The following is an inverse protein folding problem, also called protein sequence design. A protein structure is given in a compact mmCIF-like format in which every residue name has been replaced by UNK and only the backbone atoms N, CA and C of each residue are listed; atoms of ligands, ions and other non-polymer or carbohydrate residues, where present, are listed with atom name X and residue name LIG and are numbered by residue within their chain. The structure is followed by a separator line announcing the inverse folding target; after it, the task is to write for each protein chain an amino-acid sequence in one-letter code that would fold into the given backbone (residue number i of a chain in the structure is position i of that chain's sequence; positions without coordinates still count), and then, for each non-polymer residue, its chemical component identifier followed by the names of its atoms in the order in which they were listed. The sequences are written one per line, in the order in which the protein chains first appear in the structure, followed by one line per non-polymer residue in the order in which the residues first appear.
data_IF_941460751697
#
_entry.id   IF_941460751697
#
_cell.length_a   1.000
_cell.length_b   1.000
_cell.length_c   1.000
_cell.angle_alpha   90.00
_cell.angle_beta   90.00
_cell.angle_gamma   90.00
#
_symmetry.space_group_name_H-M   'P 1'
#
loop_
_entity.id
_entity.type
_entity.pdbx_description
1 polymer ?
#
# COMPACT_ATOMS: atom_id res chain seq x y z
N UNK A 1 9.88 -12.37 4.85
CA UNK A 1 8.22 -12.50 4.26
C UNK A 1 7.90 -13.86 3.48
N UNK A 2 6.87 -14.23 3.41
CA UNK A 2 6.40 -15.24 2.50
C UNK A 2 5.52 -14.54 1.39
N UNK A 3 5.05 -15.63 0.37
CA UNK A 3 4.26 -15.24 -0.69
C UNK A 3 2.90 -14.82 -0.15
N UNK A 4 1.99 -14.07 -0.35
CA UNK A 4 0.80 -13.48 -0.25
C UNK A 4 0.05 -13.89 -1.01
N UNK A 5 0.24 -13.90 -1.93
CA UNK A 5 -0.61 -13.82 -3.60
C UNK A 5 0.03 -14.61 -4.46
N UNK A 6 -0.61 -14.90 -5.70
CA UNK A 6 -0.23 -15.13 -7.29
C UNK A 6 -0.54 -14.00 -8.12
N UNK A 7 0.13 -13.96 -9.15
CA UNK A 7 -0.13 -13.08 -9.85
C UNK A 7 -1.26 -13.76 -10.92
N UNK A 8 -1.99 -13.21 -11.79
CA UNK A 8 -3.00 -13.15 -12.36
C UNK A 8 -2.81 -13.88 -13.68
N UNK A 9 -1.77 -13.72 -14.11
CA UNK A 9 -1.69 -14.67 -15.86
C UNK A 9 -0.66 -15.67 -15.64
N UNK A 10 0.32 -15.34 -15.09
CA UNK A 10 1.32 -16.79 -14.80
C UNK A 10 1.16 -17.62 -13.60
N UNK A 11 0.37 -16.97 -12.75
CA UNK A 11 0.75 -17.73 -11.25
C UNK A 11 1.56 -17.72 -10.00
N UNK A 12 3.20 -16.19 -11.09
CA UNK A 12 3.95 -16.26 -10.26
C UNK A 12 4.00 -15.71 -8.63
N UNK A 13 4.82 -16.41 -7.87
CA UNK A 13 4.81 -15.84 -6.31
C UNK A 13 5.18 -14.55 -6.27
N UNK A 14 3.74 -14.23 -5.29
CA UNK A 14 4.26 -12.28 -5.08
C UNK A 14 4.33 -12.06 -3.80
N UNK A 15 5.15 -11.07 -2.97
CA UNK A 15 5.16 -10.58 -1.96
C UNK A 15 4.34 -9.45 -1.50
N UNK A 16 4.15 -8.81 -0.66
CA UNK A 16 3.71 -7.59 -0.04
C UNK A 16 4.55 -6.85 -0.49
N UNK A 17 4.12 -5.06 -1.76
CA UNK A 17 5.69 -4.51 -1.87
C UNK A 17 5.09 -3.08 -0.86
N UNK A 18 3.78 -2.55 -0.82
CA UNK A 18 3.42 -1.38 -0.40
C UNK A 18 2.47 -1.79 1.14
N UNK A 19 2.30 -0.43 2.25
CA UNK A 19 2.36 -0.68 3.37
C UNK A 19 0.55 0.12 3.20
N UNK A 20 -0.36 0.42 2.42
CA UNK A 20 -1.16 1.06 1.74
C UNK A 20 -2.55 0.37 0.55
N UNK A 21 -2.57 1.77 -0.18
CA UNK A 21 -3.99 1.68 -1.23
C UNK A 21 -3.34 1.34 -2.44
N UNK A 22 -1.91 1.29 -2.58
CA UNK A 22 -1.05 1.14 -3.36
C UNK A 22 -0.41 -0.20 -3.81
N UNK A 23 -0.75 -1.00 -2.58
CA UNK A 23 -0.07 -2.26 -2.59
C UNK A 23 -0.99 -3.26 -4.11
N UNK A 24 -0.28 -4.13 -4.79
CA UNK A 24 -1.02 -4.47 -6.12
C UNK A 24 -0.98 -5.88 -5.76
N UNK A 25 -0.62 -6.85 -4.90
CA UNK A 25 -0.72 -8.39 -4.56
C UNK A 25 -1.21 -8.77 -3.63
N UNK A 26 -1.48 -7.67 -2.65
CA UNK A 26 -2.12 -8.75 -1.15
C UNK A 26 -3.98 -8.49 -1.28
N UNK A 27 -4.27 -9.26 -2.15
CA UNK A 27 -5.93 -8.90 -2.12
C UNK A 27 -6.27 -10.28 -1.65
N UNK A 28 -6.89 -10.32 -0.75
CA UNK A 28 -7.55 -11.36 0.03
C UNK A 28 -9.32 -11.49 -0.19
N UNK A 29 -9.71 -12.74 -0.07
CA UNK A 29 -11.53 -12.97 0.30
C UNK A 29 -11.79 -12.57 2.00
N UNK A 30 -12.69 -11.31 2.63
CA UNK A 30 -12.60 -10.93 3.93
C UNK A 30 -14.48 -11.93 4.20
N UNK A 31 -14.16 -12.48 5.35
CA UNK A 31 -15.82 -13.23 6.30
C UNK A 31 -16.33 -13.80 5.30
N UNK A 32 -17.26 -14.72 5.13
CA UNK A 32 -17.90 -15.62 5.09
C UNK A 32 -19.28 -15.51 4.36
N UNK A 33 -20.54 -16.20 3.23
CA UNK A 33 -21.30 -16.13 3.73
C UNK A 33 -21.80 -14.70 2.87
N UNK A 34 -23.01 -14.33 3.51
CA UNK A 34 -23.63 -12.81 3.64
C UNK A 34 -22.26 -11.73 3.36
N UNK A 35 -21.52 -11.49 4.52
CA UNK A 35 -20.88 -11.13 4.40
C UNK A 35 -19.48 -11.17 3.54
N UNK A 36 -19.31 -12.16 2.59
CA UNK A 36 -17.84 -12.60 2.15
C UNK A 36 -17.71 -11.08 0.61
N UNK A 37 -16.90 -10.24 1.03
CA UNK A 37 -15.95 -9.61 0.03
C UNK A 37 -14.58 -10.01 -0.39
N UNK A 38 -14.73 -10.58 -1.51
CA UNK A 38 -13.56 -10.75 -2.19
C UNK A 38 -12.77 -9.62 -2.71
N UNK A 39 -11.71 -9.92 -3.61
CA UNK A 39 -10.94 -8.89 -3.83
C UNK A 39 -10.45 -7.60 -3.07
N UNK A 40 -10.46 -7.42 -1.57
CA UNK A 40 -10.13 -6.28 -0.61
C UNK A 40 -8.44 -6.55 -0.09
N UNK A 41 -8.18 -5.34 -0.47
CA UNK A 41 -6.88 -5.02 0.08
C UNK A 41 -6.31 -5.74 1.18
N UNK A 42 -5.52 -6.72 1.91
CA UNK A 42 -5.29 -6.81 3.05
C UNK A 42 -4.29 -5.39 3.78
N UNK A 43 -3.73 -4.49 3.10
CA UNK A 43 -2.87 -3.28 4.08
C UNK A 43 -3.68 -2.25 3.52
N UNK A 44 -5.08 -2.34 3.50
CA UNK A 44 -5.73 -1.07 3.91
C UNK A 44 -7.12 -2.09 4.47
N UNK A 45 -7.42 -3.18 4.69
CA UNK A 45 -7.95 -3.82 5.98
C UNK A 45 -7.77 -3.36 7.48
N UNK A 46 -8.32 -3.06 8.35
CA UNK A 46 -8.50 -2.54 9.81
C UNK A 46 -8.35 -4.00 10.02
N UNK A 47 -7.26 -4.55 11.05
CA UNK A 47 -7.61 -5.52 12.03
C UNK A 47 -8.34 -5.48 12.98
N UNK A 48 -9.52 -6.45 13.68
CA UNK A 48 -10.42 -6.34 14.80
C UNK A 48 -10.39 -7.53 14.85
N UNK A 49 -10.58 -7.87 16.09
CA UNK A 49 -10.89 -9.52 16.50
C UNK A 49 -11.99 -10.18 15.97
N UNK A 50 -11.80 -11.78 15.80
CA UNK A 50 -12.71 -12.29 14.92
C UNK A 50 -12.40 -11.62 13.22
N UNK A 51 -11.50 -11.35 13.03
CA UNK A 51 -11.63 -11.10 11.18
C UNK A 51 -11.11 -12.08 10.63
N UNK A 52 -11.81 -13.12 9.60
CA UNK A 52 -11.68 -13.79 8.38
C UNK A 52 -11.14 -13.59 7.44
N UNK A 53 -9.94 -13.71 7.03
CA UNK A 53 -9.17 -13.33 5.71
C UNK A 53 -8.61 -14.98 5.18
N UNK A 54 -8.38 -14.84 3.79
CA UNK A 54 -8.41 -15.80 3.11
C UNK A 54 -7.58 -15.26 1.95
N UNK A 55 -6.10 -16.28 1.35
CA UNK A 55 -5.63 -16.51 0.30
C UNK A 55 -7.01 -16.04 -1.13
N UNK A 56 -6.33 -15.53 -2.17
CA UNK A 56 -7.07 -15.91 -3.28
C UNK A 56 -6.18 -16.24 -4.40
N UNK A 57 -6.59 -16.51 -5.76
CA UNK A 57 -5.94 -16.66 -6.90
C UNK A 57 -4.96 -18.25 -6.49
N UNK A 58 -5.31 -19.11 -6.14
CA UNK A 58 -4.46 -20.39 -6.23
C UNK A 58 -5.25 -21.86 -6.31
N UNK A 59 -4.78 -22.18 -6.30
CA UNK A 59 -5.23 -23.87 -6.29
C UNK A 59 -4.32 -24.92 -6.26
N UNK A 60 -4.02 -25.93 -5.41
CA UNK A 60 -5.50 -25.78 -4.25
C UNK A 60 -4.59 -25.17 -2.91
N UNK A 61 -3.24 -24.53 -2.83
CA UNK A 61 -2.95 -23.65 -1.55
C UNK A 61 -1.60 -22.53 -2.44
N UNK A 62 -1.63 -21.84 -1.67
CA UNK A 62 -0.41 -20.57 -2.17
C UNK A 62 0.77 -21.08 -2.54
N UNK A 63 1.27 -21.75 -1.48
CA UNK A 63 2.63 -23.20 -1.83
C UNK A 63 2.93 -23.39 -2.98
N UNK A 64 2.19 -24.34 -2.78
CA UNK A 64 1.65 -25.59 -4.22
C UNK A 64 0.38 -24.75 -5.09
N UNK A 65 0.83 -24.09 -6.12
CA UNK A 65 -0.09 -23.32 -6.85
C UNK A 65 0.07 -23.91 -8.68
N UNK A 66 -0.93 -25.20 -8.91
CA UNK A 66 -1.32 -25.27 -10.08
C UNK A 66 -1.83 -24.64 -11.44
N UNK A 67 -2.10 -23.75 -11.27
CA UNK A 67 -2.18 -22.49 -12.21
C UNK A 67 -0.70 -21.61 -12.34
N UNK A 68 0.17 -21.99 -11.81
CA UNK A 68 1.80 -21.94 -11.94
C UNK A 68 1.80 -22.64 -13.45
N UNK A 69 1.41 -23.40 -14.01
CA UNK A 69 1.81 -24.12 -15.42
C UNK A 69 1.22 -23.13 -16.34
N UNK A 70 0.56 -22.16 -16.19
CA UNK A 70 0.37 -21.16 -17.31
C UNK A 70 1.85 -20.35 -17.55
N UNK A 71 2.77 -20.23 -16.53
CA UNK A 71 4.38 -19.66 -16.62
C UNK A 71 4.92 -20.17 -17.98
N UNK A 72 4.56 -21.61 -18.67
CA UNK A 72 5.11 -22.35 -19.18
C UNK A 72 4.72 -22.16 -20.70
N UNK A 73 3.74 -22.01 -20.86
CA UNK A 73 2.70 -21.01 -21.83
C UNK A 73 2.72 -19.50 -22.24
N UNK A 74 3.73 -19.20 -21.32
CA UNK A 74 3.83 -17.30 -21.25
C UNK A 74 4.02 -16.98 -22.52
N UNK A 75 5.24 -17.65 -23.60
CA UNK A 75 5.13 -16.86 -24.90
C UNK A 75 4.14 -16.60 -26.10
N UNK A 76 2.78 -17.53 -25.61
CA UNK A 76 1.66 -17.86 -26.50
C UNK A 76 0.45 -16.96 -25.77
N UNK A 77 0.62 -16.41 -24.56
CA UNK A 77 -0.23 -15.74 -23.44
C UNK A 77 0.18 -14.29 -23.86
N UNK A 78 0.52 -13.22 -25.09
CA UNK A 78 1.22 -11.87 -24.66
C UNK A 78 0.02 -10.73 -23.75
N UNK A 79 0.33 -10.10 -24.21
CA UNK A 79 -0.56 -8.99 -23.29
C UNK A 79 -1.94 -8.62 -24.43
N UNK A 80 -3.10 -8.49 -23.69
CA UNK A 80 -4.38 -8.94 -24.96
C UNK A 80 -5.16 -10.14 -25.52
N UNK A 81 -3.93 -10.91 -25.15
CA UNK A 81 -4.34 -12.43 -25.97
C UNK A 81 -5.91 -12.48 -25.63
N UNK A 82 -6.65 -12.19 -25.01
CA UNK A 82 -7.83 -12.85 -24.84
C UNK A 82 -8.86 -11.78 -26.20
N UNK A 83 -8.25 -10.51 -26.27
CA UNK A 83 -9.02 -9.70 -27.12
C UNK A 83 -9.43 -10.15 -28.57
N UNK A 84 -7.94 -11.31 -28.65
CA UNK A 84 -8.09 -11.74 -30.30
C UNK A 84 -8.23 -12.87 -30.43
N UNK A 85 -7.98 -13.82 -29.25
CA UNK A 85 -7.92 -15.52 -29.55
C UNK A 85 -9.42 -16.14 -29.54
N UNK A 86 -9.96 -15.14 -28.17
CA UNK A 86 -11.80 -16.37 -27.88
C UNK A 86 -12.67 -15.33 -28.26
N UNK A 87 -12.85 -14.61 -29.20
CA UNK A 87 -13.85 -13.81 -30.14
C UNK A 87 -14.52 -14.19 -30.42
N UNK A 88 -14.75 -15.39 -31.38
CA UNK A 88 -15.16 -16.48 -31.79
C UNK A 88 -15.89 -17.74 -31.56
N UNK A 89 -16.71 -18.24 -31.12
CA UNK A 89 -18.36 -17.68 -31.50
C UNK A 89 -18.52 -16.69 -30.38
N UNK A 90 -19.15 -15.17 -31.30
CA UNK A 90 -19.36 -14.41 -30.01
C UNK A 90 -20.11 -14.91 -28.78
N UNK A 91 -20.95 -15.95 -28.59
CA UNK A 91 -21.90 -16.26 -27.81
C UNK A 91 -20.93 -16.87 -26.83
N UNK A 92 -20.03 -17.70 -27.06
CA UNK A 92 -18.57 -18.65 -26.42
C UNK A 92 -18.29 -18.09 -25.69
N UNK A 93 -18.19 -16.56 -25.82
CA UNK A 93 -17.24 -15.36 -25.18
C UNK A 93 -17.71 -15.37 -23.63
N UNK A 94 -19.28 -14.87 -23.66
CA UNK A 94 -19.84 -14.40 -22.43
C UNK A 94 -19.73 -15.40 -21.82
N UNK A 95 -20.09 -17.17 -22.09
CA UNK A 95 -20.98 -17.96 -21.72
C UNK A 95 -19.68 -19.17 -21.53
N UNK A 96 -18.93 -19.08 -21.89
CA UNK A 96 -17.53 -20.14 -21.78
C UNK A 96 -15.99 -19.13 -21.43
N UNK A 97 -15.74 -18.42 -22.79
CA UNK A 97 -14.19 -17.98 -22.45
C UNK A 97 -13.85 -16.79 -21.17
N UNK A 98 -15.03 -15.85 -21.09
CA UNK A 98 -14.89 -14.81 -20.01
C UNK A 98 -15.16 -15.64 -18.64
N UNK A 99 -15.92 -16.56 -18.28
CA UNK A 99 -16.18 -17.11 -17.13
C UNK A 99 -14.94 -18.06 -16.58
N UNK A 100 -13.90 -18.87 -17.50
CA UNK A 100 -13.26 -19.44 -17.85
C UNK A 100 -11.82 -18.58 -17.28
N UNK A 101 -11.87 -17.45 -18.24
CA UNK A 101 -10.11 -16.73 -17.62
C UNK A 101 -10.27 -15.94 -16.61
N UNK A 102 -11.70 -15.16 -16.14
CA UNK A 102 -12.09 -14.73 -14.94
C UNK A 102 -11.27 -15.71 -13.82
N UNK A 103 -12.12 -17.01 -13.54
CA UNK A 103 -11.71 -18.01 -12.63
C UNK A 103 -10.20 -18.42 -12.60
N UNK A 104 -9.23 -18.24 -13.84
CA UNK A 104 -7.99 -18.55 -14.13
C UNK A 104 -7.29 -17.60 -13.88
N UNK A 105 -7.83 -16.71 -13.67
CA UNK A 105 -7.46 -14.48 -13.78
C UNK A 105 -7.36 -14.65 -11.47
N UNK A 106 -7.99 -15.81 -10.99
CA UNK A 106 -8.51 -15.72 -9.56
C UNK A 106 -9.24 -14.37 -8.93
N UNK A 107 -10.13 -13.94 -10.30
CA UNK A 107 -10.89 -13.01 -9.59
C UNK A 107 -12.04 -13.57 -8.38
N UNK A 108 -12.01 -13.18 -7.15
CA UNK A 108 -13.43 -13.67 -6.51
C UNK A 108 -14.59 -13.39 -6.79
N UNK A 109 -15.45 -14.11 -5.94
CA UNK A 109 -16.93 -14.42 -6.61
C UNK A 109 -17.17 -13.45 -5.46
N UNK A 110 -18.71 -12.66 -6.08
CA UNK A 110 -19.84 -12.17 -5.10
C UNK A 110 -20.64 -13.26 -4.47
N UNK A 111 -20.85 -12.70 -3.14
CA UNK A 111 -22.05 -13.65 -2.23
C UNK A 111 -22.86 -13.94 -2.70
N UNK A 112 -23.64 -15.44 -2.89
CA UNK A 112 -24.81 -15.87 -3.38
C UNK A 112 -25.74 -15.60 -2.63
N UNK A 113 -25.33 -14.69 -0.94
CA UNK A 113 -26.23 -14.49 0.11
C UNK A 113 -27.20 -12.99 -0.08
N UNK A 114 -27.94 -12.42 -0.01
CA UNK A 114 -28.39 -11.54 0.41
C UNK A 114 -27.84 -10.85 1.43
N UNK A 115 -27.43 -9.79 1.32
CA UNK A 115 -26.35 -8.54 2.17
C UNK A 115 -27.01 -8.51 3.61
N UNK A 116 -26.59 -8.60 4.71
CA UNK A 116 -27.52 -8.47 6.31
C UNK A 116 -27.60 -7.49 6.74
N UNK A 117 -25.76 -6.17 6.18
CA UNK A 117 -26.01 -5.05 6.27
C UNK A 117 -26.34 -4.08 6.23
N UNK A 118 -26.62 -3.11 6.96
CA UNK A 118 -27.71 -1.69 6.93
C UNK A 118 -26.32 -0.65 6.61
N UNK A 119 -26.77 0.57 5.45
CA UNK A 119 -25.84 1.10 4.68
C UNK A 119 -26.82 3.03 4.83
N UNK A 120 -26.22 4.11 5.08
CA UNK A 120 -26.44 5.34 5.24
C UNK A 120 -26.36 5.87 4.46
N UNK A 121 -26.68 7.25 3.74
CA UNK A 121 -26.57 8.11 3.32
C UNK A 121 -26.35 9.86 3.81
N UNK A 122 -25.85 10.51 4.07
CA UNK A 122 -25.35 11.69 4.54
C UNK A 122 -25.62 13.17 3.69
N UNK A 123 -25.74 13.96 4.06
CA UNK A 123 -25.54 15.20 3.35
C UNK A 123 -25.19 15.73 4.14
N UNK A 124 -23.81 16.58 3.72
CA UNK A 124 -23.23 17.83 4.93
C UNK A 124 -22.65 18.99 4.07
N UNK A 125 -23.22 20.18 4.20
CA UNK A 125 -22.66 21.56 3.89
C UNK A 125 -21.66 21.97 4.66
N UNK A 126 -20.34 22.36 3.97
CA UNK A 126 -19.23 22.62 4.97
C UNK A 126 -18.63 24.37 3.83
N UNK A 127 -17.80 24.52 4.70
CA UNK A 127 -17.19 25.89 4.03
C UNK A 127 -15.82 25.47 3.26
N UNK A 128 -14.83 24.48 4.25
CA UNK A 128 -13.63 23.86 3.86
C UNK A 128 -14.11 22.45 4.10
N UNK A 129 -14.17 21.39 3.08
CA UNK A 129 -13.85 20.27 3.33
C UNK A 129 -11.88 19.59 3.02
N UNK A 130 -11.14 19.03 4.24
CA UNK A 130 -10.01 19.08 3.71
C UNK A 130 -10.00 17.05 3.63
N UNK A 131 -8.95 16.61 2.74
CA UNK A 131 -8.94 15.08 2.55
C UNK A 131 -7.80 14.98 2.96
N UNK A 132 -7.57 14.09 3.87
CA UNK A 132 -6.10 13.69 4.14
C UNK A 132 -5.95 14.04 5.82
N UNK A 133 -5.81 12.65 6.44
CA UNK A 133 -5.81 13.24 7.98
C UNK A 133 -3.81 13.85 8.23
N UNK A 134 -3.20 13.87 7.32
CA UNK A 134 -1.69 13.63 7.60
C UNK A 134 -1.42 15.15 7.90
N UNK A 135 0.15 15.44 8.46
CA UNK A 135 0.23 17.37 9.12
C UNK A 135 -0.14 18.15 8.36
N UNK A 136 -0.19 18.11 6.96
CA UNK A 136 -0.64 19.43 5.99
C UNK A 136 -2.33 19.10 6.13
N UNK A 137 -2.85 18.15 5.91
CA UNK A 137 -4.66 18.36 6.51
C UNK A 137 -4.33 18.69 7.82
N UNK A 138 -4.62 18.34 8.97
CA UNK A 138 -4.34 18.81 10.08
C UNK A 138 -3.99 20.51 10.06
N UNK A 139 -3.05 20.79 9.60
CA UNK A 139 -2.83 22.63 9.65
C UNK A 139 -3.57 22.87 8.96
N UNK A 140 -3.91 22.94 7.72
CA UNK A 140 -5.22 22.81 6.76
C UNK A 140 -6.59 23.12 7.46
N UNK A 141 -7.03 21.94 8.67
CA UNK A 141 -8.20 22.22 8.67
C UNK A 141 -7.89 23.16 10.61
N UNK A 142 -7.11 23.05 10.60
CA UNK A 142 -6.64 24.09 11.96
C UNK A 142 -6.91 25.67 11.24
N UNK A 143 -6.09 25.86 10.49
CA UNK A 143 -6.24 27.23 10.08
C UNK A 143 -7.52 27.82 9.31
N UNK A 144 -8.16 26.82 8.45
CA UNK A 144 -9.91 26.83 8.18
C UNK A 144 -10.10 27.26 9.37
N UNK A 145 -10.31 26.39 10.45
CA UNK A 145 -11.12 26.35 11.81
C UNK A 145 -10.68 27.61 12.78
N UNK A 146 -9.50 28.37 12.79
CA UNK A 146 -9.52 29.25 13.34
C UNK A 146 -9.85 30.84 12.67
N UNK A 147 -9.81 30.38 11.37
CA UNK A 147 -10.77 31.87 10.85
C UNK A 147 -12.19 31.81 10.78
N UNK A 148 -12.51 30.87 11.53
CA UNK A 148 -14.21 30.61 11.75
C UNK A 148 -15.09 29.61 10.64
N UNK A 149 -14.70 28.85 9.64
CA UNK A 149 -14.96 28.22 8.78
C UNK A 149 -15.39 27.35 9.59
N UNK A 150 -16.64 26.45 8.97
CA UNK A 150 -17.59 25.23 8.94
C UNK A 150 -16.37 23.94 8.57
N UNK A 151 -15.76 23.08 8.94
CA UNK A 151 -14.22 22.32 8.52
C UNK A 151 -15.17 21.13 8.06
N UNK A 152 -14.88 20.12 7.66
CA UNK A 152 -14.70 18.83 8.02
C UNK A 152 -13.46 18.11 7.41
N UNK A 153 -12.74 17.15 8.14
CA UNK A 153 -11.71 16.76 7.77
C UNK A 153 -11.85 15.53 7.69
N UNK A 154 -11.12 14.60 6.50
CA UNK A 154 -11.51 13.24 6.05
C UNK A 154 -10.74 12.43 6.55
N UNK A 155 -10.49 11.12 6.76
CA UNK A 155 -8.83 10.56 6.81
C UNK A 155 -9.27 8.77 6.49
N UNK A 156 -8.99 8.46 5.74
CA UNK A 156 -9.27 7.11 5.34
C UNK A 156 -8.81 5.96 6.06
N UNK A 157 -7.40 6.20 6.79
CA UNK A 157 -7.34 4.89 8.32
C UNK A 157 -8.24 5.48 9.06
N UNK A 158 -7.87 4.76 10.49
CA UNK A 158 -8.49 4.68 11.63
C UNK A 158 -7.25 5.79 12.51
N UNK A 159 -6.04 6.22 12.21
CA UNK A 159 -5.58 7.05 12.65
C UNK A 159 -5.14 8.11 11.95
N UNK A 160 -4.65 9.19 12.69
CA UNK A 160 -4.30 10.75 12.51
C UNK A 160 -2.82 10.81 12.35
N UNK A 161 -2.32 11.13 11.54
CA UNK A 161 -1.23 12.20 11.29
C UNK A 161 0.10 11.04 10.13
N UNK A 162 -0.96 10.80 9.08
CA UNK A 162 -0.37 10.15 7.74
C UNK A 162 1.15 9.68 8.60
N UNK A 163 2.26 10.27 7.66
CA UNK A 163 3.72 9.74 7.99
C UNK A 163 4.35 9.86 8.98
N UNK A 164 3.81 11.33 9.27
CA UNK A 164 4.54 11.93 10.71
C UNK A 164 5.09 11.16 11.71
N UNK A 165 3.90 10.37 12.17
CA UNK A 165 4.27 9.27 13.62
C UNK A 165 5.32 8.22 12.95
N UNK A 166 5.58 7.88 11.61
CA UNK A 166 7.11 7.16 11.61
C UNK A 166 8.35 7.98 10.62
N UNK A 167 8.20 9.11 10.35
CA UNK A 167 9.58 9.93 9.60
C UNK A 167 10.04 10.77 10.59
N UNK A 168 9.38 11.17 11.88
CA UNK A 168 9.57 12.33 12.41
C UNK A 168 9.48 11.85 13.67
N UNK A 169 10.83 12.20 14.19
CA UNK A 169 10.81 12.12 16.06
C UNK A 169 9.91 13.10 16.95
N UNK A 170 9.11 12.53 17.78
CA UNK A 170 8.13 12.85 18.60
C UNK A 170 6.84 13.00 17.43
N UNK A 171 6.84 12.89 16.64
CA UNK A 171 6.03 13.29 15.30
C UNK A 171 4.74 12.70 15.79
N UNK A 172 4.11 11.91 16.56
CA UNK A 172 3.05 10.62 17.43
C UNK A 172 2.47 12.25 18.15
N UNK A 173 3.20 12.80 19.58
CA UNK A 173 3.01 13.71 20.11
C UNK A 173 2.28 14.85 19.44
N UNK A 174 3.21 15.01 18.27
CA UNK A 174 2.81 16.48 17.83
C UNK A 174 1.13 16.29 17.15
N UNK A 175 1.60 14.97 16.40
CA UNK A 175 -0.13 14.51 15.90
C UNK A 175 -1.40 14.81 16.88
N UNK A 176 -0.83 14.19 17.92
CA UNK A 176 -1.76 14.08 19.04
C UNK A 176 -2.05 15.62 19.30
N UNK A 177 -1.17 16.61 19.78
CA UNK A 177 -1.62 17.88 19.92
C UNK A 177 -2.49 18.70 19.29
N UNK A 178 -1.78 18.43 17.77
CA UNK A 178 -2.95 19.37 17.21
C UNK A 178 -4.33 18.39 16.57
N UNK A 179 -4.00 17.14 16.87
CA UNK A 179 -5.76 16.47 16.75
C UNK A 179 -6.69 16.90 18.17
N UNK A 180 -6.31 17.00 19.36
CA UNK A 180 -6.75 17.82 20.53
C UNK A 180 -7.19 19.11 20.05
N UNK A 181 -6.43 19.91 19.69
CA UNK A 181 -6.55 21.27 19.41
C UNK A 181 -7.82 21.13 18.05
N UNK A 182 -7.83 20.56 17.62
CA UNK A 182 -9.01 20.41 16.31
C UNK A 182 -10.50 20.07 17.09
N UNK A 183 -9.96 19.12 17.91
CA UNK A 183 -11.33 18.59 18.86
C UNK A 183 -11.63 19.70 19.47
N UNK A 184 -11.18 20.52 20.29
CA UNK A 184 -11.81 21.64 20.71
C UNK A 184 -12.12 22.49 20.02
N UNK A 185 -12.40 22.88 18.89
CA UNK A 185 -13.03 23.54 17.97
C UNK A 185 -14.57 23.02 17.55
N UNK A 186 -15.75 23.94 18.01
CA UNK A 186 -16.87 23.30 17.62
C UNK A 186 -17.31 23.28 16.10
N UNK A 187 -16.80 24.35 15.96
CA UNK A 187 -16.85 24.25 13.79
C UNK A 187 -15.80 23.59 13.25
N UNK A 188 -15.38 22.84 14.05
CA UNK A 188 -14.39 21.62 13.03
C UNK A 188 -14.81 20.16 13.45
N UNK A 189 -15.06 19.43 12.48
CA UNK A 189 -15.86 18.33 12.59
C UNK A 189 -14.52 17.00 12.02
N UNK A 190 -14.12 15.96 12.62
CA UNK A 190 -12.99 15.09 12.28
C UNK A 190 -13.55 13.73 12.16
N UNK A 191 -13.32 12.98 10.85
CA UNK A 191 -14.03 11.54 10.59
C UNK A 191 -12.28 10.73 10.10
N UNK A 192 -11.90 10.06 10.98
CA UNK A 192 -11.29 8.49 10.46
C UNK A 192 -12.13 7.12 9.68
N UNK A 193 -11.44 6.64 8.89
CA UNK A 193 -12.31 5.61 8.27
C UNK A 193 -12.93 6.19 7.59
N UNK A 194 -12.85 7.32 7.18
CA UNK A 194 -13.70 8.40 6.17
C UNK A 194 -12.74 8.69 4.61
N UNK A 195 -12.96 7.86 3.71
CA UNK A 195 -12.06 7.97 2.21
C UNK A 195 -12.87 8.80 1.46
N UNK A 196 -11.62 10.31 0.89
CA UNK A 196 -12.52 11.07 -0.21
C UNK A 196 -12.60 9.98 -1.44
N UNK A 197 -13.71 9.30 -2.02
CA UNK A 197 -13.70 8.85 -3.10
C UNK A 197 -14.06 9.52 -4.24
N UNK A 198 -14.58 10.55 -4.57
CA UNK A 198 -14.26 11.33 -5.50
C UNK A 198 -14.75 12.57 -5.54
N UNK A 199 -14.27 13.43 -6.21
CA UNK A 199 -14.37 15.13 -6.14
C UNK A 199 -15.00 15.68 -7.69
N UNK A 200 -15.74 16.13 -7.53
CA UNK A 200 -16.76 16.49 -8.73
C UNK A 200 -16.96 18.35 -8.84
N UNK A 201 -17.74 18.73 -9.61
CA UNK A 201 -17.69 19.92 -9.95
C UNK A 201 -18.78 20.41 -8.86
N UNK A 202 -18.60 21.64 -8.87
CA UNK A 202 -19.19 22.67 -8.07
C UNK A 202 -18.91 22.52 -6.32
N UNK A 203 -17.75 21.35 -6.58
CA UNK A 203 -17.58 21.58 -4.57
C UNK A 203 -18.37 20.16 -4.06
N UNK A 204 -18.53 19.40 -4.99
CA UNK A 204 -19.21 18.08 -5.01
C UNK A 204 -18.30 16.58 -4.50
N UNK A 205 -18.29 16.18 -3.09
CA UNK A 205 -17.69 15.48 -3.10
C UNK A 205 -18.29 14.39 -2.60
N UNK A 206 -18.21 12.99 -2.85
CA UNK A 206 -18.27 11.61 -2.20
C UNK A 206 -17.14 11.37 -1.18
N UNK A 207 -17.83 11.35 0.14
CA UNK A 207 -16.40 10.16 1.13
C UNK A 207 -17.39 9.12 2.04
N UNK A 208 -16.56 8.52 1.77
CA UNK A 208 -16.79 6.94 2.39
C UNK A 208 -16.17 6.52 3.47
N UNK A 209 -17.16 5.85 4.27
CA UNK A 209 -17.04 5.61 5.91
C UNK A 209 -17.22 4.48 6.14
N UNK A 210 -16.21 4.23 6.55
CA UNK A 210 -16.22 2.46 7.55
C UNK A 210 -16.45 2.41 8.72
N UNK A 211 -18.25 2.62 9.04
CA UNK A 211 -18.67 2.92 10.74
C UNK A 211 -18.29 1.86 11.12
N UNK A 212 -18.64 0.38 10.82
CA UNK A 212 -18.32 -0.95 12.18
C UNK A 212 -17.87 -2.14 11.41
N UNK A 213 -16.99 -1.74 10.34
CA UNK A 213 -16.82 -3.12 10.11
C UNK A 213 -15.14 -3.35 11.09
N UNK A 214 -15.09 -2.96 11.77
CA UNK A 214 -14.07 -2.55 13.06
C UNK A 214 -14.85 -3.42 14.46
N UNK A 215 -16.24 -3.72 13.90
CA UNK A 215 -16.80 -3.75 15.35
C UNK A 215 -17.97 -4.35 15.34
N UNK A 216 -18.31 -6.05 14.83
CA UNK A 216 -19.28 -6.74 14.13
C UNK A 216 -19.94 -6.83 15.49
N UNK A 217 -21.14 -7.07 14.87
CA UNK A 217 -22.75 -7.41 15.61
C UNK A 217 -22.69 -6.32 16.78
N UNK A 218 -22.72 -4.94 15.82
CA UNK A 218 -23.71 -3.77 16.38
C UNK A 218 -24.53 -3.57 15.70
N UNK A 219 -25.56 -2.33 16.30
CA UNK A 219 -26.63 -2.27 15.36
C UNK A 219 -26.60 -1.05 14.39
N UNK A 220 -25.04 -0.63 14.58
CA UNK A 220 -24.95 0.20 13.64
C UNK A 220 -24.72 -0.12 12.42
N UNK A 221 -25.14 1.43 11.84
CA UNK A 221 -24.81 1.25 9.77
C UNK A 221 -23.27 0.29 9.79
N UNK A 222 -23.18 -0.51 8.62
CA UNK A 222 -21.79 -0.86 7.99
C UNK A 222 -20.99 0.17 7.50
N UNK A 223 -21.88 1.24 6.76
CA UNK A 223 -20.58 2.08 5.71
C UNK A 223 -21.72 2.99 5.76
N UNK A 224 -21.28 4.37 5.88
CA UNK A 224 -22.00 5.49 5.04
C UNK A 224 -21.17 5.99 3.90
N UNK A 225 -22.08 6.64 3.21
CA UNK A 225 -21.60 7.62 2.44
C UNK A 225 -22.04 8.89 2.50
N UNK A 226 -21.49 9.78 2.46
CA UNK A 226 -21.21 11.71 2.89
C UNK A 226 -21.16 11.68 1.36
N UNK A 227 -22.56 12.46 0.92
CA UNK A 227 -22.36 13.56 -0.06
C UNK A 227 -22.06 15.00 0.60
N UNK A 228 -20.79 15.63 0.36
CA UNK A 228 -20.86 16.89 1.12
C UNK A 228 -20.71 17.98 0.09
N UNK A 229 -21.11 19.13 0.05
CA UNK A 229 -21.34 20.30 -0.65
C UNK A 229 -20.18 21.04 0.47
N UNK A 230 -19.01 21.84 -0.31
CA UNK A 230 -18.21 22.38 0.08
C UNK A 230 -17.71 23.98 -0.34
N UNK A 231 -17.77 24.79 0.27
CA UNK A 231 -17.14 25.93 -0.38
C UNK A 231 -15.68 25.94 -1.40
N UNK A 232 -14.89 25.04 -0.43
CA UNK A 232 -13.48 24.90 -0.68
C UNK A 232 -12.92 23.22 -0.52
N UNK A 233 -12.13 22.68 -1.49
CA UNK A 233 -11.59 21.39 -1.10
C UNK A 233 -9.83 21.35 -0.91
N UNK A 234 -9.49 20.69 0.33
CA UNK A 234 -8.05 21.07 0.02
C UNK A 234 -7.59 19.42 0.35
N UNK A 235 -7.09 19.10 -0.81
CA UNK A 235 -6.67 17.90 -0.80
C UNK A 235 -5.48 17.68 -0.41
N UNK A 236 -4.88 16.87 0.70
CA UNK A 236 -4.10 16.52 1.47
C UNK A 236 -3.41 15.07 1.28
N UNK A 237 -4.01 14.30 0.50
CA UNK A 237 -3.59 13.57 0.42
C UNK A 237 -2.73 12.54 0.26
N UNK A 238 -1.07 13.47 0.63
CA UNK A 238 0.11 12.65 0.40
C UNK A 238 0.61 12.47 -0.84
N UNK A 239 1.86 11.55 -0.90
CA UNK A 239 2.26 10.89 -1.62
C UNK A 239 2.54 10.04 -2.11
N UNK A 240 2.30 8.74 -2.98
CA UNK A 240 3.08 7.38 -3.28
C UNK A 240 4.71 7.35 -3.34
N UNK A 241 5.40 6.54 -2.82
CA UNK A 241 6.70 6.12 -3.07
C UNK A 241 6.55 4.76 -4.29
N UNK A 242 7.41 5.35 -5.49
CA UNK A 242 7.55 4.88 -6.95
C UNK A 242 8.63 3.43 -6.26
N UNK A 243 8.33 2.32 -7.11
CA UNK A 243 9.28 1.19 -7.25
C UNK A 243 10.29 1.44 -8.08
N UNK A 244 11.51 1.07 -8.04
CA UNK A 244 12.86 1.07 -8.82
C UNK A 244 12.30 0.30 -9.98
N UNK A 245 13.02 0.00 -11.30
CA UNK A 245 13.02 -1.19 -12.38
C UNK A 245 14.32 -1.61 -12.21
N UNK A 246 14.28 -3.16 -12.12
CA UNK A 246 15.34 -4.25 -11.92
C UNK A 246 14.66 -5.30 -12.18
N UNK A 247 15.81 -6.25 -12.66
CA UNK A 247 15.46 -7.49 -12.92
C UNK A 247 15.04 -8.01 -11.34
N UNK A 248 13.79 -9.04 -11.19
CA UNK A 248 13.58 -9.90 -10.06
C UNK A 248 12.71 -8.54 -9.00
N UNK A 249 12.26 -7.52 -9.61
CA UNK A 249 11.63 -6.23 -8.37
C UNK A 249 10.21 -6.85 -8.07
N UNK A 250 10.00 -8.03 -8.80
CA UNK A 250 8.39 -8.53 -8.19
C UNK A 250 8.85 -9.82 -7.50
N UNK A 251 10.01 -10.21 -7.09
CA UNK A 251 10.05 -11.43 -5.92
C UNK A 251 9.99 -11.03 -4.71
N UNK A 252 8.56 -11.38 -4.06
CA UNK A 252 8.19 -11.69 -2.56
C UNK A 252 9.68 -11.54 -1.94
N UNK A 253 9.43 -10.39 -0.81
CA UNK A 253 10.76 -9.80 0.30
C UNK A 253 11.29 -8.75 -0.67
N UNK A 254 10.85 -8.12 -1.62
CA UNK A 254 11.36 -6.69 -2.15
C UNK A 254 10.03 -6.12 -2.23
N UNK A 255 10.32 -4.85 -1.45
CA UNK A 255 9.39 -3.62 -1.08
C UNK A 255 9.86 -1.90 -0.86
N UNK A 256 8.12 -1.33 -0.83
CA UNK A 256 9.08 -0.09 -0.81
C UNK A 256 10.06 0.52 0.46
N UNK A 257 10.06 1.40 0.36
CA UNK A 257 11.40 1.48 1.44
C UNK A 257 10.35 2.18 2.61
N UNK A 258 9.79 3.08 2.15
CA UNK A 258 8.80 3.58 3.22
C UNK A 258 7.60 2.46 3.71
N UNK A 259 7.16 1.74 3.56
CA UNK A 259 5.83 0.31 3.31
C UNK A 259 7.10 -0.38 4.80
N UNK A 260 8.59 -0.45 4.53
CA UNK A 260 9.15 -1.07 5.39
C UNK A 260 9.49 -0.57 6.78
N UNK A 261 9.23 1.23 6.81
CA UNK A 261 9.35 1.51 8.21
C UNK A 261 7.92 1.48 8.24
N UNK A 262 6.78 1.49 7.80
CA UNK A 262 5.47 1.61 8.49
C UNK A 262 5.29 -0.04 9.29
N UNK A 263 5.85 -0.69 8.24
CA UNK A 263 6.06 -1.79 9.26
C UNK A 263 6.50 -2.40 10.05
N UNK A 264 7.78 -1.30 10.56
CA UNK A 264 8.92 -1.61 11.76
C UNK A 264 7.82 -0.50 12.71
N UNK A 265 7.98 0.82 12.42
CA UNK A 265 7.60 1.73 13.63
C UNK A 265 6.20 1.38 14.11
N UNK A 266 4.56 1.43 13.30
CA UNK A 266 3.36 1.33 13.69
C UNK A 266 2.77 -0.49 13.94
N UNK A 267 4.11 -1.85 13.26
CA UNK A 267 3.65 -3.23 13.67
C UNK A 267 4.78 -3.30 14.33
N UNK A 268 5.91 -2.88 14.34
CA UNK A 268 6.81 -3.76 14.84
C UNK A 268 7.29 -5.19 14.11
N UNK A 269 6.77 -5.33 13.06
CA UNK A 269 7.14 -6.27 11.91
C UNK A 269 8.32 -5.93 11.09
N UNK A 270 9.55 -6.86 11.50
CA UNK A 270 10.62 -6.58 10.26
C UNK A 270 10.40 -7.50 9.03
N UNK A 271 10.19 -7.08 7.13
CA UNK A 271 10.54 -8.10 6.40
C UNK A 271 11.31 -8.78 6.51
N UNK A 272 12.55 -8.66 6.81
CA UNK A 272 13.61 -9.58 7.01
C UNK A 272 14.50 -9.45 7.69
N UNK A 273 15.47 -10.45 8.43
CA UNK A 273 16.39 -10.19 9.19
C UNK A 273 17.66 -9.73 8.87
N UNK A 274 17.76 -9.14 7.27
CA UNK A 274 19.07 -8.79 6.94
C UNK A 274 18.64 -8.15 5.21
N UNK A 275 17.93 -6.57 5.51
CA UNK A 275 17.60 -5.97 4.28
C UNK A 275 18.68 -4.86 3.23
N UNK A 276 18.55 -5.29 2.19
CA UNK A 276 19.07 -4.41 1.60
C UNK A 276 18.29 -3.37 0.82
N UNK A 277 18.66 -2.12 1.21
CA UNK A 277 18.07 -1.10 0.71
C UNK A 277 18.72 -0.32 -0.50
N UNK A 278 17.48 0.15 -1.43
CA UNK A 278 18.63 0.46 -2.84
C UNK A 278 17.50 1.86 -3.19
N UNK A 279 18.26 2.58 -3.75
CA UNK A 279 17.21 4.30 -4.06
C UNK A 279 18.11 5.40 -4.72
N UNK A 280 17.79 6.11 -5.40
CA UNK A 280 17.96 7.01 -6.24
C UNK A 280 17.87 8.45 -5.87
N UNK A 281 17.31 8.18 -4.17
CA UNK A 281 16.88 9.46 -3.66
C UNK A 281 17.13 9.74 -1.72
N UNK A 282 17.00 10.17 -0.73
CA UNK A 282 17.42 10.69 0.25
C UNK A 282 16.42 10.05 1.45
N UNK A 283 15.20 9.99 1.13
CA UNK A 283 14.53 9.50 2.07
C UNK A 283 14.77 7.70 2.44
N UNK A 284 15.14 7.24 1.46
CA UNK A 284 15.22 5.73 2.00
C UNK A 284 16.51 5.37 2.66
N UNK A 285 17.62 6.04 3.37
CA UNK A 285 18.76 6.30 4.07
C UNK A 285 17.73 6.43 5.51
N UNK A 286 17.01 6.75 5.43
CA UNK A 286 15.95 6.73 6.98
C UNK A 286 15.36 5.37 7.19
N UNK A 287 15.17 4.66 6.41
CA UNK A 287 14.63 3.05 6.17
C UNK A 287 15.64 2.64 6.39
N UNK A 288 16.85 2.57 6.77
CA UNK A 288 18.28 2.05 6.57
C UNK A 288 18.46 2.17 8.23
N UNK A 289 18.48 3.97 8.74
CA UNK A 289 18.54 3.93 10.14
C UNK A 289 17.50 3.28 10.49
N UNK A 290 16.03 3.28 10.41
CA UNK A 290 14.90 2.65 11.19
C UNK A 290 15.52 1.43 11.30
N UNK A 291 15.96 0.42 10.00
CA UNK A 291 16.02 -1.14 10.15
C UNK A 291 17.29 -1.20 11.50
N UNK A 292 17.89 -0.33 11.40
CA UNK A 292 19.43 -0.28 12.42
C UNK A 292 19.47 -0.24 13.65
N UNK A 293 18.36 0.89 13.38
CA UNK A 293 17.77 1.25 15.59
C UNK A 293 16.93 -0.10 16.04
N UNK A 294 16.32 -0.46 15.06
CA UNK A 294 15.59 -2.00 15.21
C UNK A 294 16.16 -3.24 15.16
N UNK A 295 17.83 -3.07 15.41
CA UNK A 295 18.34 -4.34 15.10
C UNK A 295 18.78 -4.98 13.80
N UNK A 296 17.79 -4.33 13.42
CA UNK A 296 17.48 -5.28 12.01
C UNK A 296 19.04 -5.19 10.82
N UNK A 297 19.89 -5.99 10.51
CA UNK A 297 20.75 -5.83 9.61
C UNK A 297 20.76 -4.90 8.14
N UNK A 298 21.60 -4.27 8.13
CA UNK A 298 21.28 -3.92 6.87
C UNK A 298 22.86 -4.13 5.90
N UNK A 299 23.23 -5.16 5.08
CA UNK A 299 24.20 -5.02 4.30
C UNK A 299 24.66 -4.38 3.59
N UNK A 300 24.21 -3.11 2.89
CA UNK A 300 24.16 -2.36 2.04
C UNK A 300 23.19 -1.17 1.49
N UNK A 301 23.50 -0.19 1.47
CA UNK A 301 22.59 1.03 0.58
C UNK A 301 22.90 0.96 -0.54
N UNK A 302 22.45 1.25 -1.29
CA UNK A 302 22.80 1.38 -2.66
C UNK A 302 22.06 2.28 -3.52
N UNK A 303 23.26 2.90 -3.68
CA UNK A 303 22.61 4.43 -4.30
C UNK A 303 22.80 4.69 -5.51
N UNK A 304 21.53 5.05 -6.90
CA UNK A 304 22.11 5.07 -8.55
C UNK A 304 22.95 6.49 -7.93
N UNK A 305 22.70 7.21 -7.42
CA UNK A 305 23.32 8.68 -7.55
C UNK A 305 24.78 8.24 -7.45
N UNK A 306 25.79 9.11 -8.37
CA UNK A 306 27.14 9.42 -8.12
C UNK A 306 28.01 9.55 -7.03
N UNK A 307 27.14 10.57 -6.42
CA UNK A 307 27.62 11.58 -5.12
C UNK A 307 26.56 10.75 -3.94
N UNK A 308 25.61 10.19 -4.10
CA UNK A 308 25.17 10.01 -2.75
C UNK A 308 23.90 10.62 -2.77
N UNK A 309 23.40 11.06 -0.94
CA UNK A 309 23.04 11.92 -0.61
C UNK A 309 23.17 12.30 1.16
N UNK A 310 23.60 14.02 0.81
CA UNK A 310 23.22 14.31 2.04
C UNK A 310 23.67 13.98 3.50
N UNK A 311 23.57 14.67 4.80
CA UNK A 311 23.45 14.78 5.98
C UNK A 311 22.79 13.31 6.34
N UNK A 312 22.00 12.63 5.48
CA UNK A 312 21.38 11.07 6.01
C UNK A 312 22.08 10.39 6.02
N UNK A 313 22.87 10.16 4.38
CA UNK A 313 24.16 9.20 4.12
C UNK A 313 25.42 9.62 4.91
N UNK A 314 25.30 10.37 5.37
CA UNK A 314 26.45 10.44 6.31
C UNK A 314 26.19 9.54 8.37
N UNK A 315 25.21 10.15 8.13
CA UNK A 315 24.07 9.20 9.50
C UNK A 315 24.34 7.88 9.09
N UNK A 316 24.23 7.38 8.36
CA UNK A 316 23.93 6.00 7.43
C UNK A 316 25.47 5.47 7.63
N UNK A 317 26.53 6.03 7.45
CA UNK A 317 27.98 5.59 7.12
C UNK A 317 28.29 5.64 8.76
N UNK A 318 27.95 6.68 9.84
CA UNK A 318 28.51 6.72 11.08
C UNK A 318 27.81 5.37 11.80
N UNK A 319 26.48 5.12 11.31
CA UNK A 319 26.16 3.62 11.87
C UNK A 319 26.90 2.72 11.48
N UNK A 320 27.78 2.89 10.59
CA UNK A 320 28.77 1.84 10.54
C UNK A 320 28.06 0.70 9.28
N UNK A 321 27.09 1.11 8.43
CA UNK A 321 26.49 0.51 7.45
C UNK A 321 27.02 0.88 6.00
N UNK A 322 27.36 0.11 5.28
CA UNK A 322 27.52 0.19 3.74
C UNK A 322 27.00 1.07 3.12
N UNK A 323 27.36 1.94 1.94
CA UNK A 323 26.70 2.72 1.29
C UNK A 323 27.40 2.83 0.12
N UNK A 324 26.85 1.95 -1.13
CA UNK A 324 27.51 2.21 -2.42
C UNK A 324 26.83 3.31 -3.41
N UNK A 325 27.69 4.39 -3.69
CA UNK A 325 26.69 5.14 -4.56
C UNK A 325 27.45 4.51 -6.02
N UNK A 326 26.45 5.52 -6.96
CA UNK A 326 26.80 4.98 -8.73
C UNK A 326 26.39 3.34 -8.78
N UNK A 327 25.75 3.06 -7.86
CA UNK A 327 25.53 1.55 -8.18
C UNK A 327 24.17 1.31 -7.87
N UNK A 328 23.46 0.03 -8.85
CA UNK A 328 22.43 -0.58 -9.13
C UNK A 328 22.15 -1.65 -8.71
N UNK A 329 20.68 -2.14 -8.33
CA UNK A 329 20.78 -3.97 -8.45
C UNK A 329 20.61 -4.39 -10.15
N UNK A 330 21.19 -5.43 -10.19
CA UNK A 330 21.53 -5.59 -11.47
C UNK A 330 20.09 -6.43 -11.34
N UNK A 331 20.16 -7.61 -10.91
CA UNK A 331 19.11 -8.71 -10.59
C UNK A 331 19.09 -9.13 -8.82
N UNK A 332 17.85 -9.57 -8.77
CA UNK A 332 17.14 -10.18 -7.21
C UNK A 332 17.78 -11.17 -7.36
N UNK A 333 18.11 -12.00 -6.64
CA UNK A 333 18.53 -13.89 -6.76
C UNK A 333 17.02 -14.24 -5.86
N UNK A 334 16.53 -15.16 -5.94
CA UNK A 334 15.80 -16.19 -5.55
C UNK A 334 13.90 -16.19 -6.24
N UNK A 335 13.45 -17.12 -5.84
CA UNK A 335 11.89 -16.97 -6.60
C UNK A 335 10.71 -16.80 -5.49
N UNK A 336 10.77 -17.90 -4.64
CA UNK A 336 9.53 -17.54 -3.20
C UNK A 336 10.21 -16.65 -2.40
N UNK A 337 11.13 -15.91 -2.38
CA UNK A 337 11.95 -14.91 -1.65
C UNK A 337 12.85 -14.59 -2.23
N UNK A 338 13.66 -13.67 -1.32
CA UNK A 338 15.13 -12.96 -1.77
C UNK A 338 15.75 -13.54 -1.27
N UNK A 339 16.69 -14.71 -1.97
CA UNK A 339 18.01 -14.81 -1.10
C UNK A 339 19.27 -13.82 -1.38
N UNK A 340 19.29 -12.80 -1.99
CA UNK A 340 20.55 -11.92 -2.17
C UNK A 340 20.01 -10.67 -3.82
N UNK A 341 21.05 -9.84 -3.23
CA UNK A 341 21.40 -8.79 -4.84
C UNK A 341 22.30 -8.62 -5.34
N UNK A 342 22.36 -8.93 -6.94
CA UNK A 342 23.77 -8.79 -7.51
C UNK A 342 24.03 -7.51 -7.72
N UNK A 343 24.87 -6.74 -7.36
CA UNK A 343 25.20 -5.27 -7.53
C UNK A 343 26.35 -4.82 -8.55
N UNK A 344 26.07 -4.03 -9.19
CA UNK A 344 27.11 -3.59 -10.01
C UNK A 344 26.70 -2.20 -10.80
N UNK A 345 27.75 -1.25 -11.72
CA UNK A 345 27.74 0.07 -11.49
C UNK A 345 25.98 0.73 -12.44
N UNK A 346 25.67 1.72 -11.94
CA UNK A 346 24.28 2.11 -12.29
C UNK A 346 24.33 2.47 -13.95
N UNK A 347 25.39 2.44 -14.54
CA UNK A 347 25.47 2.85 -15.82
C UNK A 347 25.24 1.78 -16.55
N UNK A 348 25.17 0.60 -16.21
CA UNK A 348 24.76 -0.91 -16.83
C UNK A 348 26.90 -1.55 -16.41
N UNK A 349 26.67 -2.78 -17.63
CA UNK A 349 27.89 -3.68 -17.00
C UNK A 349 28.06 -4.86 -16.58
N UNK A 350 29.51 -5.41 -15.89
CA UNK A 350 28.87 -6.54 -15.06
C UNK A 350 28.94 -6.52 -13.77
N UNK A 351 27.91 -7.15 -13.65
CA UNK A 351 27.64 -7.91 -12.04
C UNK A 351 29.22 -7.51 -11.25
N UNK A 352 29.55 -6.81 -10.32
CA UNK A 352 30.53 -6.76 -9.23
C UNK A 352 30.77 -7.68 -8.12
N UNK A 353 29.20 -7.57 -7.51
CA UNK A 353 29.43 -8.93 -6.39
C UNK A 353 27.86 -9.26 -6.27
N UNK A 354 28.14 -10.25 -5.43
CA UNK A 354 26.40 -10.56 -4.35
C UNK A 354 26.36 -10.09 -3.05
N UNK A 355 25.39 -9.29 -2.86
CA UNK A 355 25.21 -8.70 -1.51
C UNK A 355 23.90 -9.75 -0.93
N UNK A 356 24.27 -10.77 0.02
CA UNK A 356 23.79 -11.50 0.83
C UNK A 356 22.69 -11.18 1.58
N UNK A 357 20.98 -10.69 1.13
CA UNK A 357 20.04 -10.28 2.30
C UNK A 357 18.77 -10.99 2.14
N UNK A 358 17.82 -11.38 3.07
CA UNK A 358 16.38 -11.66 2.86
C UNK A 358 15.27 -10.80 2.53
N UNK A 359 15.62 -9.58 2.12
CA UNK A 359 14.52 -8.42 1.89
C UNK A 359 14.94 -7.75 1.71
N UNK A 360 14.44 -6.82 0.52
CA UNK A 360 15.18 -5.35 -0.17
C UNK A 360 14.52 -4.28 0.22
N UNK A 361 14.56 -3.23 0.36
CA UNK A 361 13.79 -2.10 0.77
C UNK A 361 14.16 -0.55 -0.82
N UNK A 362 13.27 -1.16 -1.51
CA UNK A 362 13.35 0.25 -2.53
C UNK A 362 12.70 1.53 -2.38
N UNK A 363 13.45 2.25 -3.45
CA UNK A 363 13.23 3.64 -3.17
C UNK A 363 12.83 4.57 -4.71
N UNK A 364 12.18 4.76 -5.35
CA UNK A 364 12.34 5.58 -6.62
C UNK A 364 11.70 6.95 -6.33
N UNK A 365 11.53 7.56 -5.51
CA UNK A 365 10.96 8.47 -5.20
C UNK A 365 9.62 8.65 -4.28
N UNK A 366 9.22 10.06 -5.00
CA UNK A 366 7.81 10.24 -4.46
C UNK A 366 6.75 10.96 -5.18
N UNK A 367 5.73 10.39 -5.70
CA UNK A 367 4.53 10.88 -6.51
C UNK A 367 3.38 11.70 -5.64
N UNK A 368 3.38 12.69 -5.59
CA UNK A 368 1.82 13.37 -5.00
C UNK A 368 0.83 13.15 -5.95
#
# INVERSE_FOLDING_TARGET
QGVVGRSFKYHRPRGVVASGAEEPNALVNLGRGARHEPNQRATTTELFDGLEAESQNHWPSLEMDVGAVNGLFARYLPAGFYYKTFMHPRPFWKHVFEPFIRQSAGLGRAPSEPDVDRYEHFHAFVDVLVIGGGIAGLEAAKAAGLAGARVLLAEQTAHWGGRTPVDVADGAAAVERLVADLDAMPNVALRTRCMGAGVYDHGYVLCYERVSDHRPGTDAPRHRLWKVRAKQVVTATGAIERPLSFAGNDVPGVMLASAVRDYVVNWGVTPGRRVAVVTNNDDAYRTALTLHAHGVAVPAVIDARPEGGGALMEQVRAAGIRVETGAAIHKVKGRAGVEGVAIGAQSGGAVRETVACDAVAMSGGWSP
#
